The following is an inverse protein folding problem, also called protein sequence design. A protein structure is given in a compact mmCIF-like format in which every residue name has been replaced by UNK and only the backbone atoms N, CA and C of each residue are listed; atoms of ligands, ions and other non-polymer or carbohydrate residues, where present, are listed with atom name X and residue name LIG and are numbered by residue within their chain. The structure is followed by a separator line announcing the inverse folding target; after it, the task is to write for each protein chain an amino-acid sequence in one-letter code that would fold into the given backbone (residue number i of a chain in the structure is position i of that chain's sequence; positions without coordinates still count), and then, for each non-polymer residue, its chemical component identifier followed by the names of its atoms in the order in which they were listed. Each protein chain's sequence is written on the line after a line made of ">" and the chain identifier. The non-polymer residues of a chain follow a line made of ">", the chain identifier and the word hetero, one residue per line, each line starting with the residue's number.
data_IF_813049890718
#
_entry.id   IF_813049890718
#
_cell.length_a   1.000
_cell.length_b   1.000
_cell.length_c   1.000
_cell.angle_alpha   90.00
_cell.angle_beta   90.00
_cell.angle_gamma   90.00
#
_symmetry.space_group_name_H-M   'P 1'
#
loop_
_entity.id
_entity.type
_entity.pdbx_description
1 polymer ?
#
# COMPACT_ATOMS: atom_id res chain seq x y z
N UNK A 1 -5.33 13.07 -4.28
CA UNK A 1 -4.24 12.70 -3.63
C UNK A 1 -3.57 13.70 -2.80
N UNK A 2 -3.36 13.65 -1.78
CA UNK A 2 -2.65 14.45 -0.94
C UNK A 2 -0.91 13.76 -0.08
N UNK A 3 -0.10 14.97 0.32
CA UNK A 3 1.17 13.86 0.40
C UNK A 3 1.08 14.99 2.42
N UNK A 4 0.88 13.86 3.18
CA UNK A 4 0.35 14.76 4.50
C UNK A 4 1.98 14.09 5.70
N UNK A 5 2.54 13.32 5.11
CA UNK A 5 4.05 13.32 5.64
C UNK A 5 5.29 13.19 4.84
N UNK A 6 6.39 13.44 5.07
CA UNK A 6 7.48 13.96 3.87
C UNK A 6 7.81 12.39 3.32
N UNK A 7 8.41 12.50 1.75
CA UNK A 7 8.10 11.80 0.95
C UNK A 7 9.58 11.22 1.25
N UNK A 8 10.14 10.76 0.38
CA UNK A 8 11.79 9.62 0.34
C UNK A 8 12.87 10.23 0.43
N UNK A 9 12.78 12.01 -0.27
CA UNK A 9 13.66 12.75 -0.21
C UNK A 9 14.21 13.19 0.80
N UNK A 10 13.25 13.15 1.77
CA UNK A 10 13.73 13.51 3.49
C UNK A 10 14.22 12.59 4.39
N UNK A 11 14.39 11.81 3.76
CA UNK A 11 15.10 10.40 4.36
C UNK A 11 16.53 11.08 4.53
N UNK A 12 17.13 11.88 3.72
CA UNK A 12 18.53 12.61 3.44
C UNK A 12 18.34 13.25 4.68
N UNK A 13 17.53 13.74 5.79
CA UNK A 13 17.82 14.62 6.70
C UNK A 13 17.50 13.81 7.96
N UNK A 14 16.77 12.94 7.94
CA UNK A 14 16.67 11.73 9.28
C UNK A 14 17.84 11.72 9.79
N UNK A 15 18.38 11.93 10.91
CA UNK A 15 19.22 11.27 11.80
C UNK A 15 18.18 10.23 12.50
N UNK A 16 18.49 8.83 11.52
CA UNK A 16 17.92 7.31 12.13
C UNK A 16 18.66 7.66 13.49
N UNK A 17 18.05 7.98 15.22
CA UNK A 17 18.91 6.90 15.90
C UNK A 17 19.08 5.56 15.69
N UNK A 18 20.40 5.08 16.04
CA UNK A 18 20.59 3.76 15.71
C UNK A 18 19.67 2.97 16.50
N UNK A 19 18.79 3.52 17.77
CA UNK A 19 17.74 2.57 18.74
C UNK A 19 16.23 2.68 17.91
N UNK A 20 15.74 1.40 17.38
CA UNK A 20 14.40 1.28 16.71
C UNK A 20 13.67 2.17 17.08
N UNK A 21 13.56 2.83 17.44
CA UNK A 21 12.70 4.06 18.18
C UNK A 21 12.75 5.50 16.97
N UNK A 22 11.96 5.34 15.49
CA UNK A 22 11.38 6.42 14.60
C UNK A 22 10.61 7.24 15.82
N UNK A 23 11.39 8.58 16.58
CA UNK A 23 10.54 9.25 17.30
C UNK A 23 9.34 9.57 16.99
N UNK A 24 8.11 9.29 16.41
CA UNK A 24 6.80 9.15 16.49
C UNK A 24 6.67 10.88 15.92
N UNK A 25 7.19 11.89 16.58
CA UNK A 25 6.85 12.63 16.75
C UNK A 25 7.78 13.52 16.05
N UNK A 26 8.90 12.89 15.10
CA UNK A 26 10.13 13.40 14.05
C UNK A 26 9.41 13.42 12.49
N UNK A 27 8.43 12.79 12.10
CA UNK A 27 7.78 12.77 11.11
C UNK A 27 7.13 13.79 10.57
N UNK A 28 7.46 14.64 9.70
CA UNK A 28 7.23 16.26 9.95
C UNK A 28 5.61 15.97 8.83
N UNK A 29 4.41 16.44 9.73
CA UNK A 29 3.52 16.64 9.09
C UNK A 29 3.21 17.92 8.45
N UNK A 30 2.78 17.72 7.66
CA UNK A 30 2.79 18.70 6.20
C UNK A 30 1.66 19.55 6.64
N UNK A 31 0.58 18.90 7.20
CA UNK A 31 -0.85 19.92 7.15
C UNK A 31 -1.62 19.98 8.37
N UNK A 32 -2.16 20.68 8.98
CA UNK A 32 -2.63 20.79 10.14
C UNK A 32 -4.06 19.79 10.04
N UNK A 33 -5.02 19.50 10.98
CA UNK A 33 -5.68 18.52 10.91
C UNK A 33 -7.31 19.04 9.97
N UNK A 34 -7.04 20.78 10.21
CA UNK A 34 -7.97 21.55 9.11
C UNK A 34 -8.06 21.50 7.90
N UNK A 35 -6.53 21.68 7.54
CA UNK A 35 -6.45 21.64 6.03
C UNK A 35 -6.88 19.94 5.57
N UNK A 36 -6.44 18.87 6.05
CA UNK A 36 -6.58 17.89 5.91
C UNK A 36 -8.49 17.44 5.84
N UNK A 37 -9.20 17.75 6.77
CA UNK A 37 -10.59 17.82 6.45
C UNK A 37 -10.96 18.38 5.62
N UNK A 38 -10.51 19.58 5.22
CA UNK A 38 -11.57 21.20 4.14
C UNK A 38 -10.99 20.30 2.95
N UNK A 39 -9.67 19.25 2.51
CA UNK A 39 -9.34 18.68 1.40
C UNK A 39 -10.56 17.44 1.41
N UNK A 40 -10.78 16.54 2.50
CA UNK A 40 -11.94 15.34 2.64
C UNK A 40 -13.09 15.74 2.11
N UNK A 41 -13.65 16.96 3.19
CA UNK A 41 -14.98 17.72 3.28
C UNK A 41 -15.30 17.77 1.65
N UNK A 42 -14.38 18.62 0.62
CA UNK A 42 -14.15 18.92 -0.54
C UNK A 42 -15.15 17.88 -1.50
N UNK A 43 -13.62 17.11 -1.26
CA UNK A 43 -13.88 15.54 -2.50
C UNK A 43 -14.78 15.06 -2.07
N UNK A 44 -15.19 14.52 -1.09
CA UNK A 44 -16.40 13.69 -0.15
C UNK A 44 -17.90 14.44 -1.05
N UNK A 45 -17.93 16.03 -1.06
CA UNK A 45 -19.05 16.60 -1.63
C UNK A 45 -19.39 16.29 -3.02
N UNK A 46 -18.24 15.92 -3.66
CA UNK A 46 -18.59 15.42 -4.91
C UNK A 46 -18.50 14.06 -5.36
N UNK A 47 -18.96 13.03 -4.32
CA UNK A 47 -18.59 11.87 -4.00
C UNK A 47 -17.32 11.08 -4.89
N UNK A 48 -15.51 12.12 -4.44
CA UNK A 48 -14.60 11.36 -5.09
C UNK A 48 -13.71 10.88 -2.99
N UNK A 49 -13.07 9.80 -3.70
CA UNK A 49 -12.43 9.69 -2.43
C UNK A 49 -11.06 10.05 -2.12
N UNK A 50 -10.57 10.25 -0.85
CA UNK A 50 -8.84 11.00 -0.44
C UNK A 50 -8.05 9.75 -0.32
N UNK A 51 -6.60 9.93 -0.93
CA UNK A 51 -5.67 8.97 -0.84
C UNK A 51 -4.91 9.77 -0.05
N UNK A 52 -4.08 8.97 1.13
CA UNK A 52 -3.18 10.03 1.95
C UNK A 52 -1.78 9.35 1.67
N UNK A 53 -0.89 9.47 1.05
CA UNK A 53 0.50 9.63 1.04
C UNK A 53 0.60 9.88 2.66
N UNK A 54 1.33 9.45 3.30
CA UNK A 54 1.02 8.63 4.84
C UNK A 54 2.35 8.15 5.52
N UNK A 55 3.50 8.05 6.22
CA UNK A 55 4.10 7.01 6.66
C UNK A 55 3.83 6.28 8.24
N UNK A 56 3.14 6.81 9.04
CA UNK A 56 2.58 7.05 10.39
C UNK A 56 2.67 8.00 11.08
N UNK A 57 2.56 8.11 12.34
CA UNK A 57 2.41 9.03 13.23
C UNK A 57 1.45 10.29 13.41
N UNK A 58 1.73 11.66 14.13
CA UNK A 58 0.56 12.19 14.12
C UNK A 58 -0.21 12.74 12.57
N UNK A 59 0.63 12.70 11.47
CA UNK A 59 0.18 12.73 10.05
C UNK A 59 -0.98 11.83 9.86
N UNK A 60 -0.74 10.57 10.76
CA UNK A 60 -1.65 9.28 10.04
C UNK A 60 -2.69 9.27 11.29
N UNK A 61 -2.85 9.90 12.23
CA UNK A 61 -3.74 10.15 13.26
C UNK A 61 -4.71 11.52 12.33
N UNK A 62 -4.03 12.24 11.92
CA UNK A 62 -4.89 13.45 11.36
C UNK A 62 -6.00 12.83 10.36
N UNK A 63 -5.12 12.10 9.18
CA UNK A 63 -5.73 11.42 8.19
C UNK A 63 -6.87 10.31 8.95
N UNK A 64 -6.55 9.90 9.59
CA UNK A 64 -7.72 8.99 10.26
C UNK A 64 -8.89 10.00 10.50
N UNK A 65 -8.45 10.71 11.57
CA UNK A 65 -9.49 12.03 12.07
C UNK A 65 -10.41 12.88 11.31
N UNK A 66 -9.87 13.20 10.11
CA UNK A 66 -10.21 13.67 9.04
C UNK A 66 -11.04 13.27 8.12
N UNK A 67 -10.81 11.69 8.17
CA UNK A 67 -11.99 10.90 7.40
C UNK A 67 -11.53 10.51 5.97
N UNK A 68 -10.41 10.49 5.88
CA UNK A 68 -9.69 9.81 4.72
C UNK A 68 -9.65 8.28 4.13
N UNK A 69 -9.80 8.10 3.00
CA UNK A 69 -10.26 6.85 2.89
C UNK A 69 -9.27 5.82 2.58
N UNK A 70 -7.94 6.31 2.15
CA UNK A 70 -6.93 5.23 2.15
C UNK A 70 -5.60 6.06 2.73
N UNK A 71 -4.81 5.02 3.50
CA UNK A 71 -3.43 5.82 3.61
C UNK A 71 -2.49 4.67 2.74
N UNK A 72 -1.71 5.79 2.06
CA UNK A 72 -0.35 4.75 0.75
C UNK A 72 0.54 4.88 1.85
N UNK A 73 1.52 3.52 1.37
CA UNK A 73 2.42 3.22 2.18
C UNK A 73 2.26 2.69 3.62
N UNK A 74 1.97 3.59 4.88
CA UNK A 74 2.46 3.37 6.23
C UNK A 74 3.38 2.56 6.83
N UNK A 75 4.22 3.06 6.17
CA UNK A 75 5.72 2.21 6.41
C UNK A 75 5.93 2.14 8.02
N UNK A 76 5.62 2.96 8.70
CA UNK A 76 5.93 3.31 10.49
C UNK A 76 4.74 3.52 11.11
N UNK A 77 3.29 2.42 10.69
CA UNK A 77 2.89 2.47 10.96
C UNK A 77 2.94 1.12 12.93
N UNK A 78 2.68 1.72 13.91
CA UNK A 78 2.62 1.73 15.04
C UNK A 78 1.14 1.15 15.89
N UNK A 79 0.73 0.77 16.72
CA UNK A 79 0.01 -0.21 17.69
C UNK A 79 -1.44 0.78 17.50
N UNK A 80 -1.09 1.95 18.33
CA UNK A 80 -1.92 2.82 17.76
C UNK A 80 -2.45 3.45 16.76
N UNK A 81 -1.80 3.60 15.82
CA UNK A 81 -2.02 3.93 14.13
C UNK A 81 -2.64 2.92 13.62
N UNK A 82 -2.36 1.97 14.07
CA UNK A 82 -3.58 0.33 13.51
C UNK A 82 -4.88 0.39 14.24
N UNK A 83 -4.80 0.78 15.11
CA UNK A 83 -6.30 0.66 16.34
C UNK A 83 -7.13 1.79 15.60
N UNK A 84 -6.51 2.77 15.35
CA UNK A 84 -7.34 3.68 14.91
C UNK A 84 -7.53 3.86 13.37
N UNK A 85 -7.16 3.17 12.82
CA UNK A 85 -7.43 2.65 11.36
C UNK A 85 -8.91 1.42 11.25
N UNK A 86 -8.20 0.51 12.32
CA UNK A 86 -8.96 -0.80 12.34
C UNK A 86 -10.27 0.18 12.60
N UNK A 87 -10.73 1.07 13.77
CA UNK A 87 -11.93 1.74 14.13
C UNK A 87 -12.99 2.73 13.49
N UNK A 88 -11.91 3.10 11.92
CA UNK A 88 -12.51 3.99 11.23
C UNK A 88 -12.93 3.24 10.21
N UNK A 89 -12.37 2.21 9.76
CA UNK A 89 -12.08 1.24 8.77
C UNK A 89 -11.83 2.18 7.64
N UNK A 90 -10.62 2.88 7.30
CA UNK A 90 -9.56 3.61 6.64
C UNK A 90 -8.97 2.51 5.82
N UNK A 91 -8.43 2.02 4.66
CA UNK A 91 -7.74 1.19 4.05
C UNK A 91 -6.28 1.68 4.18
N UNK A 92 -5.72 0.64 4.38
CA UNK A 92 -3.95 0.81 3.34
C UNK A 92 -3.77 0.11 2.48
N UNK A 93 -2.94 1.07 1.23
CA UNK A 93 -2.23 0.27 0.14
C UNK A 93 -0.84 0.28 0.87
N UNK A 94 -0.34 -1.11 0.76
CA UNK A 94 1.20 -1.63 0.56
C UNK A 94 1.36 -1.27 -0.52
N UNK A 95 3.04 -0.89 -0.20
CA UNK A 95 4.18 -0.38 -1.36
C UNK A 95 5.04 -1.26 -1.31
N UNK A 96 5.28 -2.57 -1.43
CA UNK A 96 6.57 -2.94 -0.54
C UNK A 96 7.62 -3.15 -2.05
N UNK A 97 7.29 -3.23 -2.49
CA UNK A 97 8.28 -2.91 -3.58
C UNK A 97 9.39 -1.58 -3.77
N UNK A 98 8.27 -0.59 -3.11
CA UNK A 98 8.66 1.19 -2.80
C UNK A 98 10.30 0.86 -1.76
N UNK A 99 9.89 -0.09 -0.82
CA UNK A 99 10.36 -0.08 0.06
C UNK A 99 11.48 -1.49 0.77
N UNK A 100 11.42 -2.53 -0.06
CA UNK A 100 11.58 -3.88 0.14
C UNK A 100 12.10 -4.82 -0.83
N UNK A 101 12.18 -3.84 -2.23
CA UNK A 101 12.66 -4.44 -3.39
C UNK A 101 14.24 -4.26 -3.66
N UNK A 102 15.11 -4.91 -3.16
CA UNK A 102 16.84 -4.63 -3.67
C UNK A 102 16.84 -4.40 -4.71
N UNK A 103 16.21 -4.85 -5.87
CA UNK A 103 16.88 -4.57 -7.23
C UNK A 103 16.57 -2.76 -7.46
N UNK A 104 15.57 -2.46 -7.03
CA UNK A 104 15.23 -0.48 -7.19
C UNK A 104 16.24 0.30 -6.52
N UNK A 105 16.87 -0.48 -5.23
CA UNK A 105 18.00 0.39 -4.89
C UNK A 105 18.98 0.55 -5.86
N UNK A 106 19.61 -0.93 -6.00
CA UNK A 106 20.65 -1.12 -6.75
C UNK A 106 20.32 -0.12 -7.99
N UNK A 107 19.34 -0.03 -8.70
CA UNK A 107 19.18 1.19 -9.69
C UNK A 107 19.06 2.38 -10.10
N UNK A 108 18.43 2.76 -8.62
CA UNK A 108 17.84 4.28 -8.67
C UNK A 108 18.15 4.89 -7.21
N UNK A 109 18.84 4.31 -6.42
CA UNK A 109 19.37 4.49 -5.04
C UNK A 109 20.45 5.58 -5.20
N UNK A 110 20.59 6.46 -4.30
CA UNK A 110 21.88 6.80 -3.79
C UNK A 110 22.18 6.12 -2.55
N UNK A 111 23.80 5.62 -2.60
CA UNK A 111 24.39 4.98 -1.03
C UNK A 111 23.88 5.43 -0.02
N UNK A 112 23.45 6.70 0.85
CA UNK A 112 22.68 7.26 1.70
C UNK A 112 21.00 7.00 1.62
N UNK A 113 20.93 6.64 0.90
CA UNK A 113 19.46 6.54 0.38
C UNK A 113 19.13 5.07 0.62
N UNK A 114 19.92 4.41 -0.09
CA UNK A 114 19.85 2.90 0.57
C UNK A 114 20.32 2.29 1.70
N UNK A 115 21.10 2.99 2.33
CA UNK A 115 21.59 2.54 3.83
C UNK A 115 20.31 2.80 4.88
N UNK A 116 19.92 4.28 4.46
CA UNK A 116 18.30 4.60 4.93
C UNK A 116 17.58 3.29 4.91
N UNK A 117 17.28 2.60 3.93
CA UNK A 117 16.39 1.83 3.70
C UNK A 117 16.44 0.42 4.31
N UNK A 118 17.92 -0.09 4.60
CA UNK A 118 17.71 -0.95 4.93
C UNK A 118 18.20 -1.17 6.39
N UNK A 119 18.48 -0.23 6.61
CA UNK A 119 18.44 0.09 8.29
C UNK A 119 16.97 -0.21 9.10
N UNK A 120 15.88 0.11 8.13
CA UNK A 120 14.44 0.73 8.25
C UNK A 120 13.70 -1.08 7.49
N UNK A 121 14.54 -1.91 7.25
CA UNK A 121 13.86 -2.80 6.52
C UNK A 121 13.02 -3.85 7.36
N UNK A 122 13.44 -4.01 8.72
CA UNK A 122 13.36 -5.34 9.74
C UNK A 122 11.67 -4.42 10.34
N UNK A 123 11.42 -3.12 10.41
CA UNK A 123 10.77 -2.46 10.90
C UNK A 123 9.72 -2.53 9.97
N UNK A 124 9.97 -1.89 9.12
CA UNK A 124 9.08 -2.02 7.70
C UNK A 124 7.77 -3.27 7.58
N UNK A 125 9.35 -4.21 7.44
CA UNK A 125 8.75 -6.01 7.25
C UNK A 125 7.44 -5.95 9.08
N UNK A 126 7.85 -5.70 10.29
CA UNK A 126 7.72 -5.83 11.21
C UNK A 126 5.82 -5.10 11.52
N UNK A 127 6.50 -3.76 10.93
CA UNK A 127 4.64 -3.14 10.44
C UNK A 127 3.86 -3.56 9.78
N UNK A 128 4.18 -4.11 8.31
CA UNK A 128 3.85 -5.08 7.60
C UNK A 128 2.71 -6.23 7.98
N UNK A 129 3.73 -7.04 8.74
CA UNK A 129 3.23 -8.14 8.91
C UNK A 129 2.08 -8.05 10.36
N UNK A 130 1.85 -6.94 11.09
CA UNK A 130 1.05 -6.44 12.33
C UNK A 130 0.14 -6.54 11.00
N UNK A 131 -0.41 -5.55 10.20
CA UNK A 131 -1.41 -5.20 9.19
C UNK A 131 -2.20 -6.35 8.72
N UNK A 132 -1.10 -6.74 7.85
CA UNK A 132 -1.87 -8.42 7.59
C UNK A 132 -2.68 -9.34 8.53
N UNK A 133 -2.08 -9.36 9.83
CA UNK A 133 -2.45 -10.36 11.03
C UNK A 133 -3.79 -9.50 11.64
N UNK A 134 -3.75 -8.20 11.69
CA UNK A 134 -4.57 -7.35 12.56
C UNK A 134 -6.20 -7.71 11.97
N UNK A 135 -6.65 -8.19 10.72
CA UNK A 135 -7.50 -7.71 10.40
C UNK A 135 -7.80 -6.41 9.74
N UNK A 136 -7.11 -5.51 9.71
CA UNK A 136 -7.34 -4.30 8.76
C UNK A 136 -7.63 -4.48 7.25
N UNK A 137 -8.48 -3.55 6.87
CA UNK A 137 -8.29 -3.74 5.09
C UNK A 137 -7.02 -2.85 4.46
N UNK A 138 -6.73 -3.82 3.54
CA UNK A 138 -5.66 -3.64 2.64
C UNK A 138 -6.01 -3.97 1.36
N UNK A 139 -5.04 -3.42 0.85
CA UNK A 139 -4.33 -3.49 -0.87
C UNK A 139 -3.19 -3.52 -1.16
N UNK A 140 -2.54 -3.94 -2.62
CA UNK A 140 -1.33 -3.83 -2.52
C UNK A 140 -1.26 -2.87 -3.86
N UNK A 141 -0.11 -1.92 -4.09
CA UNK A 141 0.34 -1.33 -5.16
C UNK A 141 1.46 -1.31 -5.32
N UNK A 142 2.66 -0.90 -6.41
CA UNK A 142 3.85 -0.46 -6.83
C UNK A 142 4.29 0.47 -6.74
N UNK A 143 4.30 1.57 -6.36
CA UNK A 143 4.06 2.77 -6.42
C UNK A 143 5.08 3.37 -7.61
N UNK A 144 5.05 2.67 -8.78
CA UNK A 144 5.26 3.54 -9.88
C UNK A 144 6.32 2.44 -10.99
N UNK A 145 6.44 1.42 -10.16
CA UNK A 145 7.23 0.32 -10.65
C UNK A 145 6.00 -0.79 -11.75
N UNK A 146 6.11 0.07 -12.86
CA UNK A 146 4.88 -1.01 -13.61
C UNK A 146 5.69 -2.12 -13.92
N UNK A 147 4.70 -3.58 -13.68
CA UNK A 147 5.10 -4.75 -14.05
C UNK A 147 5.29 -6.00 -12.75
N UNK A 148 5.63 -5.05 -11.44
CA UNK A 148 6.00 -5.25 -10.47
C UNK A 148 5.07 -5.93 -9.40
N UNK A 149 3.95 -5.90 -9.62
CA UNK A 149 2.36 -6.73 -8.69
C UNK A 149 2.98 -7.49 -8.31
N UNK A 150 3.58 -8.58 -8.82
CA UNK A 150 4.14 -9.89 -8.48
C UNK A 150 4.88 -10.10 -7.05
N UNK A 151 5.82 -8.69 -7.01
CA UNK A 151 6.70 -8.76 -6.43
C UNK A 151 5.65 -8.48 -4.87
N UNK A 152 4.82 -7.29 -4.96
CA UNK A 152 4.22 -7.61 -4.05
C UNK A 152 3.41 -8.27 -3.49
N UNK A 153 2.46 -9.12 -4.24
CA UNK A 153 2.12 -10.61 -3.99
C UNK A 153 2.74 -11.64 -3.14
N UNK A 154 3.96 -11.96 -3.63
CA UNK A 154 4.92 -12.68 -3.31
C UNK A 154 5.68 -11.92 -1.53
N UNK A 155 5.44 -10.55 -1.81
CA UNK A 155 6.13 -9.81 -0.02
C UNK A 155 4.97 -9.98 1.11
N UNK A 156 3.72 -9.94 0.30
CA UNK A 156 2.98 -10.01 1.21
C UNK A 156 2.31 -11.66 1.56
N UNK A 157 2.95 -12.73 0.85
CA UNK A 157 2.75 -13.78 1.41
C UNK A 157 3.91 -14.23 2.20
N UNK A 158 5.20 -14.02 2.22
CA UNK A 158 6.47 -14.09 2.82
C UNK A 158 6.10 -13.38 4.25
N UNK A 159 5.39 -11.96 4.40
CA UNK A 159 4.97 -11.28 5.37
C UNK A 159 3.76 -12.66 6.37
N UNK A 160 2.87 -13.68 6.06
CA UNK A 160 2.11 -14.14 6.30
C UNK A 160 0.75 -14.06 5.81
N UNK A 161 0.93 -13.84 4.74
CA UNK A 161 -0.87 -13.74 3.78
C UNK A 161 -0.74 -15.18 3.26
N UNK A 162 -2.49 -15.24 3.59
CA UNK A 162 -2.86 -16.56 2.53
C UNK A 162 -2.26 -16.02 0.98
N UNK A 163 -2.18 -17.07 0.43
CA UNK A 163 -1.99 -16.49 -0.98
C UNK A 163 -2.94 -16.34 -1.46
N UNK A 164 -4.43 -16.29 -1.36
CA UNK A 164 -5.89 -16.28 -1.88
C UNK A 164 -5.85 -14.79 -1.16
N UNK A 165 -5.48 -14.89 0.13
CA UNK A 165 -5.59 -13.26 0.91
C UNK A 165 -4.54 -12.12 -0.04
N UNK A 166 -3.84 -12.57 -0.39
CA UNK A 166 -2.52 -11.95 -1.07
C UNK A 166 -3.07 -11.34 -2.46
N UNK A 167 -3.84 -12.31 -3.50
CA UNK A 167 -4.63 -12.48 -4.31
C UNK A 167 -5.66 -11.39 -4.17
N UNK A 168 -6.63 -11.88 -3.39
CA UNK A 168 -8.06 -10.25 -2.72
C UNK A 168 -7.38 -8.92 -3.14
N UNK A 169 -5.85 -9.10 -2.21
CA UNK A 169 -5.51 -7.89 -1.84
C UNK A 169 -5.42 -7.02 -3.22
N UNK A 170 -4.93 -7.66 -4.76
CA UNK A 170 -4.60 -6.92 -6.00
C UNK A 170 -5.62 -7.25 -6.44
N UNK A 171 -6.90 -7.32 -5.82
CA UNK A 171 -7.99 -7.28 -7.09
C UNK A 171 -9.28 -6.73 -6.10
N UNK A 172 -10.25 -7.38 -5.18
CA UNK A 172 -11.39 -7.14 -4.95
C UNK A 172 -11.28 -6.27 -3.64
N UNK A 173 -10.50 -6.39 -3.29
CA UNK A 173 -9.93 -5.48 -2.05
C UNK A 173 -9.42 -4.50 -2.84
N UNK A 174 -8.78 -4.51 -3.44
CA UNK A 174 -7.97 -2.84 -4.30
C UNK A 174 -9.32 -2.35 -4.65
N UNK A 175 -10.22 -3.06 -5.78
CA UNK A 175 -11.55 -2.79 -6.11
C UNK A 175 -12.28 -1.70 -5.03
N UNK A 176 -12.64 -2.06 -4.20
CA UNK A 176 -13.52 -1.88 -2.88
C UNK A 176 -12.67 -0.04 -2.26
N UNK A 177 -11.39 -0.33 -2.29
CA UNK A 177 -10.58 0.73 -1.80
C UNK A 177 -10.88 2.30 -2.97
N UNK A 178 -10.91 1.17 -3.65
CA UNK A 178 -10.46 2.33 -5.24
C UNK A 178 -12.61 2.94 -5.45
N UNK A 179 -13.41 1.99 -4.89
CA UNK A 179 -14.66 2.32 -5.11
C UNK A 179 -15.44 1.92 -6.34
N UNK A 180 -14.49 0.87 -7.20
CA UNK A 180 -15.16 0.44 -8.22
C UNK A 180 -15.32 -1.37 -8.42
N UNK A 181 -15.65 -2.16 -6.97
CA UNK A 181 -15.74 -3.17 -6.91
C UNK A 181 -17.07 -3.69 -7.44
N UNK A 182 -18.55 -2.93 -8.04
CA UNK A 182 -19.05 -2.98 -8.76
C UNK A 182 -18.86 -3.31 -9.67
N UNK A 183 -18.04 -2.71 -10.59
CA UNK A 183 -17.17 -3.21 -11.85
C UNK A 183 -15.46 -4.35 -12.36
N UNK A 184 -15.36 -4.22 -11.43
CA UNK A 184 -14.17 -4.75 -11.37
C UNK A 184 -13.81 -5.63 -10.15
N UNK A 185 -12.48 -6.65 -10.01
CA UNK A 185 -11.98 -7.07 -8.82
C UNK A 185 -12.46 -8.65 -8.73
N UNK A 186 -13.91 -9.42 -9.31
CA UNK A 186 -14.19 -10.50 -9.27
C UNK A 186 -15.26 -11.29 -10.60
N UNK A 187 -14.77 -12.61 -10.79
CA UNK A 187 -15.07 -13.23 -12.26
C UNK A 187 -16.76 -13.20 -11.68
N UNK A 188 -17.51 -12.35 -12.15
CA UNK A 188 -19.10 -12.03 -11.82
C UNK A 188 -19.93 -11.77 -12.99
N UNK A 189 -20.66 -11.83 -13.67
CA UNK A 189 -21.77 -11.72 -14.71
C UNK A 189 -22.13 -10.33 -14.12
N UNK A 190 -22.09 -9.88 -15.34
CA UNK A 190 -21.90 -8.12 -15.40
C UNK A 190 -20.68 -7.29 -15.00
N UNK A 191 -19.68 -7.80 -14.68
CA UNK A 191 -18.72 -6.91 -14.95
C UNK A 191 -17.47 -7.11 -15.68
N UNK A 192 -16.56 -6.00 -15.73
CA UNK A 192 -15.90 -5.74 -16.90
C UNK A 192 -15.03 -7.28 -16.59
N UNK A 193 -14.67 -7.47 -17.72
CA UNK A 193 -13.65 -8.71 -18.21
C UNK A 193 -12.63 -8.58 -18.07
N UNK A 194 -12.05 -8.34 -17.26
CA UNK A 194 -10.35 -7.57 -17.42
C UNK A 194 -9.62 -8.91 -16.59
N UNK A 195 -9.31 -9.57 -16.93
CA UNK A 195 -9.03 -11.32 -16.33
C UNK A 195 -7.23 -11.40 -16.89
N UNK A 196 -6.31 -11.81 -16.03
CA UNK A 196 -5.55 -12.57 -16.15
C UNK A 196 -5.27 -14.15 -16.36
N UNK A 197 -5.15 -14.60 -17.25
CA UNK A 197 -4.70 -16.00 -16.95
C UNK A 197 -2.93 -16.53 -17.20
N UNK A 198 -2.80 -17.29 -15.95
CA UNK A 198 -1.34 -17.77 -15.87
C UNK A 198 -1.40 -18.94 -15.96
N UNK A 199 -0.24 -19.22 -15.94
CA UNK A 199 0.07 -21.26 -15.97
C UNK A 199 0.31 -21.15 -14.40
N UNK A 200 0.08 -22.30 -14.08
CA UNK A 200 0.08 -23.51 -12.54
C UNK A 200 -1.12 -22.57 -11.47
N UNK A 201 -0.70 -22.67 -10.33
CA UNK A 201 -1.86 -22.36 -9.67
C UNK A 201 -1.80 -21.02 -8.24
N UNK A 202 -1.53 -19.78 -8.81
CA UNK A 202 -1.30 -19.14 -7.51
C UNK A 202 -2.05 -19.18 -6.32
N UNK A 203 -2.97 -19.81 -5.87
CA UNK A 203 -3.61 -19.87 -5.19
C UNK A 203 -2.86 -20.56 -3.93
N UNK A 204 -1.98 -21.70 -4.26
CA UNK A 204 -1.32 -22.82 -3.88
C UNK A 204 0.29 -21.83 -4.11
N UNK A 205 0.87 -21.44 -4.33
CA UNK A 205 2.20 -21.08 -5.20
C UNK A 205 1.94 -19.82 -5.76
N UNK A 206 2.24 -18.71 -5.05
CA UNK A 206 2.00 -16.89 -5.43
C UNK A 206 2.77 -16.73 -6.63
N UNK A 207 3.98 -17.27 -6.09
CA UNK A 207 5.31 -16.79 -7.89
C UNK A 207 4.78 -17.39 -8.98
N UNK A 208 3.81 -18.49 -9.25
CA UNK A 208 3.10 -18.83 -10.41
C UNK A 208 2.31 -17.50 -10.96
N UNK A 209 1.77 -16.45 -10.38
CA UNK A 209 1.26 -15.30 -11.08
C UNK A 209 2.37 -14.67 -12.04
N UNK A 210 3.68 -15.01 -11.94
CA UNK A 210 4.69 -14.53 -12.60
C UNK A 210 4.44 -15.41 -14.57
N UNK A 211 4.08 -15.91 -14.58
CA UNK A 211 3.44 -17.11 -15.33
C UNK A 211 2.31 -16.51 -16.19
N UNK A 212 2.09 -15.55 -17.05
CA UNK A 212 1.16 -14.98 -17.48
C UNK A 212 0.93 -15.92 -18.68
N UNK A 213 -0.05 -16.50 -18.89
CA UNK A 213 -0.15 -16.93 -20.36
C UNK A 213 -0.94 -16.24 -21.47
N UNK A 214 -2.11 -15.43 -20.27
CA UNK A 214 -3.53 -14.36 -21.24
C UNK A 214 -3.60 -13.08 -20.57
N UNK A 215 -3.88 -12.29 -21.41
CA UNK A 215 -4.26 -11.08 -20.02
C UNK A 215 -5.49 -10.31 -21.58
N UNK A 216 -6.62 -10.26 -20.71
CA UNK A 216 -8.14 -9.43 -20.88
C UNK A 216 -8.48 -7.93 -21.03
N UNK A 217 -8.72 -7.20 -21.05
CA UNK A 217 -8.79 -6.14 -21.14
C UNK A 217 -9.99 -5.79 -21.11
N UNK A 218 -11.34 -5.29 -20.67
CA UNK A 218 -12.82 -5.27 -20.99
C UNK A 218 -13.21 -6.54 -22.51
N UNK A 219 -12.64 -7.49 -21.89
CA UNK A 219 -12.94 -8.69 -22.86
C UNK A 219 -12.48 -8.58 -24.19
N UNK A 220 -11.38 -7.99 -24.36
CA UNK A 220 -10.50 -8.14 -25.63
C UNK A 220 -9.13 -8.65 -24.67
N UNK A 221 -8.34 -9.52 -25.99
CA UNK A 221 -7.25 -10.23 -25.31
C UNK A 221 -6.49 -9.24 -26.40
N UNK A 222 -5.41 -8.80 -25.13
CA UNK A 222 -4.05 -7.40 -25.57
C UNK A 222 -2.82 -8.53 -25.19
N UNK A 223 -2.79 -9.84 -24.58
CA UNK A 223 -1.37 -10.03 -24.31
C UNK A 223 -1.48 -11.71 -24.60
N UNK A 224 -0.73 -12.41 -25.18
CA UNK A 224 -1.34 -14.02 -25.33
C UNK A 224 -1.70 -14.96 -26.73
#
# INVERSE_FOLDING_TARGET
>A
KIFVTGSKGEFRNFKFSTEATVERNEMHCLFTLEEIKAVVDTAHSVGKKVAAHCYGGRGLQYCVEAGVDSIEHGIYIDDDDLEAMLNSGTWLTLTSNAYLNDQRFINRGTPELTDGFYKHREYIRSAYTKVIKSGLNYSVGTDGQHGEIAFELETVVDLGADPIEALKAATIKAAQSCGVDDKVGTLEKGKLADIIAVKGNPTRNISDIRNIDAVFKDGIKVIG
#
